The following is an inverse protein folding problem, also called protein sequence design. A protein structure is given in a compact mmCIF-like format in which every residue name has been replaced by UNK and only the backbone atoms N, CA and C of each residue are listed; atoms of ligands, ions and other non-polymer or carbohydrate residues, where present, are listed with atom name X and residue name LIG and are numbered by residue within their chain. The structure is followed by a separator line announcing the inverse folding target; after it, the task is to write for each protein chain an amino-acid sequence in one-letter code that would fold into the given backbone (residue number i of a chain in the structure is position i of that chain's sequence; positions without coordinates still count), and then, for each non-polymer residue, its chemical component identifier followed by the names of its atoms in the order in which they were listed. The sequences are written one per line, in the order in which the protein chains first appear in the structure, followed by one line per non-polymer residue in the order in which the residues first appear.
data_IF_576526198882
#
_entry.id   IF_576526198882
#
_cell.length_a   1.000
_cell.length_b   1.000
_cell.length_c   1.000
_cell.angle_alpha   90.00
_cell.angle_beta   90.00
_cell.angle_gamma   90.00
#
_symmetry.space_group_name_H-M   'P 1'
#
loop_
_entity.id
_entity.type
_entity.pdbx_description
1 polymer ?
#
# COMPACT_ATOMS: atom_id res chain seq x y z
N UNK A 1 57.80 -51.40 13.48
CA UNK A 1 56.81 -51.22 13.28
C UNK A 1 56.42 -49.81 14.41
N UNK A 2 56.08 -48.57 13.96
CA UNK A 2 54.63 -48.33 13.13
C UNK A 2 53.89 -47.81 14.46
N UNK A 3 53.02 -46.55 14.54
CA UNK A 3 52.78 -45.59 13.51
C UNK A 3 52.70 -44.49 14.10
N UNK A 4 53.77 -43.39 13.30
CA UNK A 4 53.43 -42.29 13.53
C UNK A 4 51.95 -41.60 12.84
N UNK A 5 51.18 -41.79 13.42
CA UNK A 5 49.82 -41.45 12.63
C UNK A 5 50.38 -39.80 12.12
N UNK A 6 50.52 -39.60 11.52
CA UNK A 6 50.35 -37.90 10.61
C UNK A 6 48.81 -37.50 10.99
N UNK A 7 48.22 -36.76 11.79
CA UNK A 7 46.90 -36.27 11.49
C UNK A 7 47.16 -34.93 10.22
N UNK A 8 46.69 -35.85 9.07
CA UNK A 8 46.62 -34.62 7.76
C UNK A 8 45.58 -33.99 8.26
N UNK A 9 46.13 -32.27 9.15
CA UNK A 9 45.10 -31.51 8.95
C UNK A 9 45.02 -31.09 7.38
N UNK A 10 44.01 -32.10 6.62
CA UNK A 10 43.17 -30.89 5.40
C UNK A 10 43.43 -29.58 5.97
N UNK A 11 43.84 -28.42 5.25
CA UNK A 11 43.32 -26.93 5.38
C UNK A 11 42.01 -27.00 5.05
N UNK A 12 40.97 -26.44 6.41
CA UNK A 12 40.00 -25.95 5.87
C UNK A 12 39.51 -25.30 4.90
N UNK A 13 39.80 -24.97 3.53
CA UNK A 13 39.75 -24.16 2.28
C UNK A 13 38.81 -23.14 2.73
N UNK A 14 39.06 -22.35 3.34
CA UNK A 14 37.83 -20.86 3.76
C UNK A 14 37.22 -20.40 2.47
N UNK A 15 36.20 -21.17 1.97
CA UNK A 15 35.39 -21.27 0.91
C UNK A 15 35.10 -19.92 0.33
N UNK A 16 35.81 -18.88 0.95
CA UNK A 16 35.69 -16.92 0.51
C UNK A 16 34.24 -16.90 -0.64
N UNK A 17 34.43 -18.00 -1.49
CA UNK A 17 33.59 -17.57 -3.03
C UNK A 17 32.01 -18.15 -1.76
N UNK A 18 31.81 -18.84 -0.74
CA UNK A 18 30.36 -19.05 -0.28
C UNK A 18 30.19 -18.04 0.60
N UNK A 19 31.09 -17.92 1.56
CA UNK A 19 30.77 -16.15 2.25
C UNK A 19 30.43 -15.19 1.23
N UNK A 20 30.76 -15.03 0.57
CA UNK A 20 30.61 -14.29 -0.62
C UNK A 20 29.27 -13.87 -1.25
N UNK A 21 28.96 -15.68 -1.89
CA UNK A 21 27.42 -15.53 -2.49
C UNK A 21 26.75 -15.71 -1.28
N UNK A 22 26.67 -15.61 0.14
CA UNK A 22 25.74 -15.60 0.99
C UNK A 22 25.37 -14.30 1.09
N UNK A 23 26.49 -13.19 1.10
CA UNK A 23 26.12 -11.48 1.33
C UNK A 23 25.55 -11.04 0.24
N UNK A 24 25.81 -11.36 -0.89
CA UNK A 24 25.26 -11.12 -2.14
C UNK A 24 23.60 -11.27 -1.97
N UNK A 25 23.77 -12.60 -1.78
CA UNK A 25 21.44 -13.20 -1.51
C UNK A 25 21.21 -12.34 -0.35
N UNK A 26 22.29 -12.11 0.86
CA UNK A 26 21.50 -11.51 1.98
C UNK A 26 21.33 -9.94 1.75
N UNK A 27 21.79 -9.44 0.77
CA UNK A 27 22.27 -7.84 0.33
C UNK A 27 21.01 -8.18 -0.88
N UNK A 28 20.45 -8.77 -1.52
CA UNK A 28 19.36 -8.70 -2.93
C UNK A 28 18.37 -8.93 -1.66
N UNK A 29 18.31 -10.01 -0.54
CA UNK A 29 16.90 -9.88 0.24
C UNK A 29 16.63 -8.93 1.26
N UNK A 30 17.50 -8.47 1.50
CA UNK A 30 17.55 -6.67 2.04
C UNK A 30 16.88 -5.44 1.48
N UNK A 31 17.78 -5.93 0.02
CA UNK A 31 17.15 -4.89 -0.87
C UNK A 31 15.86 -5.16 -1.55
N UNK A 32 15.39 -6.11 -1.80
CA UNK A 32 13.81 -6.64 -2.02
C UNK A 32 12.92 -6.04 -0.87
N UNK A 33 12.97 -6.33 0.44
CA UNK A 33 12.62 -6.19 1.15
C UNK A 33 12.57 -4.27 1.50
N UNK A 34 13.23 -3.32 1.39
CA UNK A 34 13.82 -1.80 1.47
C UNK A 34 13.18 -1.47 0.42
N UNK A 35 12.82 -2.32 -1.02
CA UNK A 35 12.05 -1.75 -1.68
C UNK A 35 10.61 -1.72 -2.02
N UNK A 36 10.22 -3.07 -1.32
CA UNK A 36 8.56 -3.04 -0.82
C UNK A 36 8.02 -2.57 -0.08
N UNK A 37 9.44 -2.31 1.11
CA UNK A 37 8.87 -0.90 2.31
C UNK A 37 8.68 0.29 1.65
N UNK A 38 9.48 0.80 0.54
CA UNK A 38 9.75 2.08 0.93
C UNK A 38 8.55 2.33 -0.54
N UNK A 39 8.15 0.91 -1.60
CA UNK A 39 7.33 1.40 -2.89
C UNK A 39 5.92 1.93 -2.14
N UNK A 40 6.37 2.97 -2.41
CA UNK A 40 4.58 3.27 -1.67
C UNK A 40 3.28 2.34 -2.53
N UNK A 41 2.67 2.21 -2.29
CA UNK A 41 1.20 1.20 -3.20
C UNK A 41 1.44 1.73 -4.43
N UNK A 42 1.61 0.70 -5.50
CA UNK A 42 1.42 1.53 -6.65
C UNK A 42 0.23 1.67 -6.63
N UNK A 43 -0.48 2.47 -6.40
CA UNK A 43 -2.00 3.43 -6.92
C UNK A 43 -1.78 3.79 -8.15
N UNK A 44 -2.68 2.72 -8.79
CA UNK A 44 -2.46 3.25 -10.43
C UNK A 44 -2.99 4.60 -10.57
N UNK A 45 -2.49 5.78 -10.81
CA UNK A 45 -2.45 6.58 -11.33
C UNK A 45 -3.62 6.99 -12.17
N UNK A 46 -4.80 6.25 -12.54
CA UNK A 46 -5.81 5.92 -13.68
C UNK A 46 -6.17 8.29 -13.65
N UNK A 47 -6.21 8.97 -14.37
CA UNK A 47 -7.06 10.02 -13.86
C UNK A 47 -8.27 9.41 -14.84
N UNK A 48 -8.99 8.95 -13.38
CA UNK A 48 -10.63 8.07 -14.19
C UNK A 48 -11.41 9.60 -13.51
N UNK A 49 -12.15 10.10 -14.32
CA UNK A 49 -13.22 10.65 -13.73
C UNK A 49 -14.38 10.45 -13.26
N UNK A 50 -14.77 10.54 -11.74
CA UNK A 50 -15.90 9.97 -11.33
C UNK A 50 -17.18 9.76 -12.07
N UNK A 51 -17.32 8.67 -12.13
CA UNK A 51 -19.34 8.45 -12.62
C UNK A 51 -20.26 8.19 -11.51
N UNK A 52 -21.70 8.45 -12.41
CA UNK A 52 -22.37 9.21 -11.58
C UNK A 52 -22.55 7.68 -10.78
N UNK A 53 -22.88 8.16 -9.11
CA UNK A 53 -22.84 7.27 -8.09
C UNK A 53 -21.48 6.64 -7.75
N UNK A 54 -20.43 7.06 -8.04
CA UNK A 54 -19.24 7.35 -7.56
C UNK A 54 -19.10 7.89 -6.08
N UNK A 55 -18.20 7.10 -5.10
CA UNK A 55 -18.02 8.34 -4.33
C UNK A 55 -16.99 9.05 -3.97
N UNK A 56 -17.36 9.97 -3.90
CA UNK A 56 -16.18 10.85 -4.16
C UNK A 56 -15.86 11.96 -2.54
N UNK A 57 -14.55 12.01 -2.67
CA UNK A 57 -14.15 12.74 -1.31
C UNK A 57 -12.98 13.62 -1.51
N UNK A 58 -13.45 15.19 -1.34
CA UNK A 58 -12.32 16.30 -1.52
C UNK A 58 -12.27 16.59 -0.54
N UNK A 59 -10.67 17.13 -0.51
CA UNK A 59 -10.00 17.98 0.39
C UNK A 59 -9.67 19.03 -0.05
N UNK A 60 -9.56 20.11 1.09
CA UNK A 60 -9.22 21.46 0.62
C UNK A 60 -8.51 21.62 2.05
N UNK A 61 -8.06 23.27 1.87
CA UNK A 61 -7.49 23.85 3.19
C UNK A 61 -8.03 23.50 4.49
N UNK A 62 -9.55 23.56 4.25
CA UNK A 62 -10.31 24.06 5.83
C UNK A 62 -10.43 22.60 6.07
N UNK A 63 -10.70 21.37 5.33
CA UNK A 63 -11.21 20.06 5.60
C UNK A 63 -11.54 18.96 4.46
N UNK A 64 -12.41 18.15 4.95
CA UNK A 64 -12.71 17.27 4.29
C UNK A 64 -14.22 16.67 3.85
N UNK A 65 -14.62 15.92 2.77
CA UNK A 65 -16.14 15.76 2.58
C UNK A 65 -16.33 15.28 2.00
N UNK A 66 -17.69 14.48 1.64
CA UNK A 66 -18.26 13.92 0.09
C UNK A 66 -18.43 15.26 -0.52
N UNK A 67 -18.74 14.74 -1.69
CA UNK A 67 -18.67 15.73 -3.30
C UNK A 67 -19.60 15.12 -4.29
N UNK A 68 -20.37 15.77 -4.42
CA UNK A 68 -21.24 15.17 -6.14
C UNK A 68 -20.25 15.65 -7.35
N UNK A 69 -20.15 16.38 -7.28
CA UNK A 69 -19.28 16.73 -8.42
C UNK A 69 -17.87 16.57 -8.52
N UNK A 70 -17.31 16.26 -7.54
CA UNK A 70 -15.57 16.26 -7.44
C UNK A 70 -15.00 17.76 -7.19
N UNK A 71 -15.91 18.73 -7.60
CA UNK A 71 -15.15 20.11 -7.28
C UNK A 71 -15.38 20.75 -6.02
N UNK A 72 -16.35 20.80 -5.22
CA UNK A 72 -16.52 21.40 -4.09
C UNK A 72 -16.93 20.06 -2.67
N UNK A 73 -16.97 20.31 -1.07
CA UNK A 73 -17.50 19.49 -0.36
C UNK A 73 -18.89 19.84 0.13
N UNK A 74 -19.84 19.25 -0.56
CA UNK A 74 -21.56 19.29 -0.22
C UNK A 74 -22.00 18.88 1.85
N UNK A 75 -20.90 17.52 1.44
CA UNK A 75 -21.02 17.22 3.13
C UNK A 75 -19.81 16.97 3.89
N UNK A 76 -19.68 17.88 4.92
CA UNK A 76 -18.30 18.09 5.73
C UNK A 76 -18.09 16.16 6.46
N UNK A 77 -17.05 15.76 6.11
CA UNK A 77 -16.68 15.01 7.03
C UNK A 77 -15.57 14.45 8.14
N UNK A 78 -16.16 13.77 9.27
CA UNK A 78 -14.81 13.80 10.17
C UNK A 78 -14.66 11.67 9.97
N UNK A 79 -13.66 12.04 10.22
CA UNK A 79 -12.42 10.47 10.36
C UNK A 79 -13.58 9.35 10.55
N UNK A 80 -14.36 9.28 11.59
CA UNK A 80 -15.21 8.38 12.40
C UNK A 80 -16.80 8.16 10.75
N UNK A 81 -17.16 9.05 10.44
CA UNK A 81 -17.97 9.30 9.35
C UNK A 81 -17.42 8.78 8.09
N UNK A 82 -16.41 8.82 7.85
CA UNK A 82 -15.01 8.62 6.72
C UNK A 82 -14.93 6.99 6.60
N UNK A 83 -15.06 6.59 8.08
CA UNK A 83 -14.66 5.16 8.18
C UNK A 83 -16.06 4.35 8.22
N UNK A 84 -17.08 4.73 8.14
CA UNK A 84 -18.56 4.49 8.04
C UNK A 84 -18.93 3.92 6.62
N UNK A 85 -18.33 5.46 5.67
CA UNK A 85 -18.58 5.17 4.53
C UNK A 85 -18.29 4.21 3.57
N UNK A 86 -16.73 4.36 4.00
CA UNK A 86 -15.58 3.42 3.44
C UNK A 86 -15.82 1.44 3.59
N UNK A 87 -16.57 1.65 5.13
CA UNK A 87 -17.40 0.44 5.78
C UNK A 87 -18.49 -0.32 4.79
N UNK A 88 -19.34 0.70 4.34
CA UNK A 88 -20.27 1.04 3.25
C UNK A 88 -20.08 -0.32 2.41
N UNK A 89 -18.86 0.27 1.67
CA UNK A 89 -18.58 0.32 0.09
C UNK A 89 -17.94 -1.47 0.15
N UNK A 90 -18.11 -2.34 1.41
CA UNK A 90 -17.81 -3.62 1.39
C UNK A 90 -19.10 -4.54 0.96
N UNK A 91 -20.23 -3.96 0.89
CA UNK A 91 -21.51 -4.05 0.30
C UNK A 91 -21.37 -3.45 -0.57
N UNK A 92 -21.06 -2.64 -1.29
CA UNK A 92 -21.59 -2.62 -2.67
C UNK A 92 -19.94 -2.02 -3.66
N UNK A 93 -19.43 -3.24 -3.68
CA UNK A 93 -18.06 -3.71 -4.29
C UNK A 93 -17.56 -3.04 -5.85
N UNK A 94 -18.77 -2.83 -6.73
CA UNK A 94 -18.95 -1.85 -7.66
C UNK A 94 -18.83 -0.71 -8.18
N UNK A 95 -18.51 -0.07 -6.60
CA UNK A 95 -18.77 1.37 -6.13
C UNK A 95 -17.68 2.19 -6.25
N UNK A 96 -17.48 2.99 -7.03
CA UNK A 96 -15.52 3.37 -7.18
C UNK A 96 -15.46 4.66 -6.10
N UNK A 97 -14.57 4.36 -5.65
CA UNK A 97 -14.30 5.34 -4.66
C UNK A 97 -13.09 6.40 -5.11
N UNK A 98 -13.05 8.12 -5.03
CA UNK A 98 -12.32 8.61 -5.66
C UNK A 98 -11.95 10.09 -4.76
N UNK A 99 -10.89 10.35 -4.28
CA UNK A 99 -9.93 10.66 -3.33
C UNK A 99 -8.98 11.64 -3.94
N UNK A 100 -10.00 13.54 -3.65
CA UNK A 100 -9.69 14.07 -4.65
C UNK A 100 -8.74 15.34 -3.98
N UNK A 101 -7.66 15.63 -3.98
CA UNK A 101 -7.14 17.14 -3.31
C UNK A 101 -7.06 18.28 -4.00
N UNK A 102 -7.92 19.00 -3.41
CA UNK A 102 -8.16 20.30 -4.13
C UNK A 102 -7.22 20.90 -2.88
N UNK A 103 -6.64 21.30 -2.38
CA UNK A 103 -4.78 22.09 -1.44
C UNK A 103 -5.46 21.46 -0.12
N UNK A 104 -5.84 20.48 0.09
CA UNK A 104 -5.33 20.06 1.44
C UNK A 104 -4.13 19.27 1.47
N UNK A 105 -4.62 18.64 2.94
CA UNK A 105 -3.00 17.75 2.88
C UNK A 105 -2.65 16.48 2.41
N UNK A 106 -1.85 16.42 1.97
CA UNK A 106 -1.62 15.36 0.77
C UNK A 106 -1.69 13.78 1.85
N UNK A 107 -0.84 14.10 2.77
CA UNK A 107 -0.56 13.32 3.88
C UNK A 107 -1.73 12.74 4.44
N UNK A 108 -2.56 13.20 4.69
CA UNK A 108 -4.08 12.63 5.07
C UNK A 108 -4.60 12.02 3.88
N UNK A 109 -4.33 12.39 2.47
CA UNK A 109 -4.79 12.32 1.31
C UNK A 109 -4.84 10.17 1.49
N UNK A 110 -3.62 10.19 1.50
CA UNK A 110 -2.49 9.06 1.65
C UNK A 110 -3.10 8.27 2.74
N UNK A 111 -2.98 8.60 4.24
CA UNK A 111 -3.26 7.95 4.84
C UNK A 111 -4.83 7.14 4.95
N UNK A 112 -5.81 8.02 3.91
CA UNK A 112 -7.33 7.98 4.25
C UNK A 112 -7.16 6.39 2.79
N UNK A 113 -6.03 7.15 1.88
CA UNK A 113 -6.53 5.82 0.44
C UNK A 113 -5.96 4.67 0.93
N UNK A 114 -4.81 4.57 2.22
CA UNK A 114 -4.20 3.04 2.66
C UNK A 114 -5.53 2.31 3.71
N UNK A 115 -6.25 3.74 4.58
CA UNK A 115 -7.27 3.01 4.88
C UNK A 115 -8.39 2.10 4.37
N UNK A 116 -8.84 2.70 3.06
CA UNK A 116 -9.67 2.53 2.12
C UNK A 116 -9.13 1.07 2.03
N UNK A 117 -8.05 0.74 1.38
CA UNK A 117 -7.39 -0.31 0.82
C UNK A 117 -7.35 -0.80 1.36
N UNK A 118 -6.71 -1.05 3.20
CA UNK A 118 -7.32 -1.82 3.97
C UNK A 118 -8.38 -2.32 4.46
N UNK A 119 -9.17 -1.62 4.16
CA UNK A 119 -11.00 -2.02 4.42
C UNK A 119 -11.46 -2.61 3.21
N UNK A 120 -11.37 -2.23 2.32
CA UNK A 120 -11.60 -2.77 0.72
C UNK A 120 -10.94 -3.91 0.50
N UNK A 121 -10.09 -4.35 1.15
CA UNK A 121 -9.38 -5.86 0.74
C UNK A 121 -9.72 -7.15 0.68
N UNK A 122 -10.90 -7.33 1.78
CA UNK A 122 -11.57 -8.20 2.00
C UNK A 122 -12.92 -8.37 2.58
N UNK A 123 -13.62 -8.88 2.55
CA UNK A 123 -15.35 -8.64 3.27
C UNK A 123 -15.14 -9.62 4.35
N UNK A 124 -15.92 -9.12 5.62
CA UNK A 124 -16.52 -10.27 6.84
C UNK A 124 -16.38 -11.51 6.56
N UNK A 125 -16.51 -12.44 5.17
CA UNK A 125 -15.84 -13.50 4.87
C UNK A 125 -14.95 -13.81 4.45
N UNK A 126 -13.72 -13.05 4.34
CA UNK A 126 -12.76 -13.30 3.48
C UNK A 126 -12.89 -12.88 1.68
N UNK A 127 -13.29 -12.72 1.12
CA UNK A 127 -13.87 -12.91 -0.06
C UNK A 127 -13.20 -11.70 -0.24
N UNK A 128 -12.34 -11.51 -1.62
CA UNK A 128 -11.97 -10.12 -1.99
C UNK A 128 -12.55 -9.13 -2.87
N UNK A 129 -12.85 -7.85 -1.96
CA UNK A 129 -13.83 -6.70 -2.31
C UNK A 129 -12.90 -5.84 -3.08
N UNK A 130 -13.82 -5.77 -4.64
CA UNK A 130 -13.16 -5.18 -5.97
C UNK A 130 -13.06 -3.47 -6.04
N UNK A 131 -13.66 -2.78 -5.23
CA UNK A 131 -13.88 -1.37 -4.82
C UNK A 131 -12.31 -0.88 -5.63
N UNK A 132 -12.44 -0.03 -6.65
CA UNK A 132 -11.65 0.96 -7.19
C UNK A 132 -11.30 1.90 -6.38
N UNK A 133 -10.31 2.40 -6.21
CA UNK A 133 -9.85 3.28 -5.35
C UNK A 133 -8.76 3.89 -5.63
N UNK A 134 -9.40 5.50 -6.63
CA UNK A 134 -8.36 6.34 -7.26
C UNK A 134 -8.20 7.43 -6.85
N UNK A 135 -6.71 8.17 -6.72
CA UNK A 135 -6.32 9.19 -5.88
C UNK A 135 -6.23 10.90 -7.19
N UNK A 136 -6.46 11.44 -6.87
CA UNK A 136 -6.22 12.96 -7.79
C UNK A 136 -5.71 13.96 -6.94
N UNK A 137 -5.27 14.81 -7.98
CA UNK A 137 -4.78 15.92 -7.53
C UNK A 137 -2.61 15.85 -7.28
N UNK A 138 -2.29 14.91 -7.52
CA UNK A 138 -0.52 14.88 -7.67
C UNK A 138 -0.13 15.93 -8.71
#
# INVERSE_FOLDING_TARGET
MGFLQKVDEEPEEHDVSKELFLGIMMLMLCLGILILNVASPVWRVHQHDPEEGALVVVYTEHGFGLSVDGIAVDFELNEWSLRRRLAGLVAEPETELHLINKGGSRETVVRHAALADSLLSTDGAGNKVRTAVYMHGW
#
